data_IF_191907525768
#
_entry.id   IF_191907525768
#
_cell.length_a   1.000
_cell.length_b   1.000
_cell.length_c   1.000
_cell.angle_alpha   90.00
_cell.angle_beta   90.00
_cell.angle_gamma   90.00
#
_symmetry.space_group_name_H-M   'P 1'
#
loop_
_entity.id
_entity.type
_entity.pdbx_description
1 polymer ?
#
# COMPACT_ATOMS: atom_id res chain seq x y z
N UNK A 1 27.17 -33.90 31.11
CA UNK A 1 28.26 -33.15 31.27
C UNK A 1 27.84 -31.78 30.87
N UNK A 2 27.78 -30.28 31.52
CA UNK A 2 28.05 -29.10 31.23
C UNK A 2 29.65 -28.09 31.90
N UNK A 3 29.89 -27.55 30.91
CA UNK A 3 31.07 -26.60 31.07
C UNK A 3 30.54 -25.41 31.85
N UNK A 4 31.45 -25.00 32.64
CA UNK A 4 31.92 -23.65 33.28
C UNK A 4 32.78 -22.67 32.96
N UNK A 5 32.70 -21.81 33.08
CA UNK A 5 33.33 -20.50 33.20
C UNK A 5 32.93 -19.31 33.09
N UNK A 6 33.95 -18.29 34.15
CA UNK A 6 33.42 -16.83 34.65
C UNK A 6 33.19 -15.91 33.24
N UNK A 7 32.78 -14.81 33.26
CA UNK A 7 32.05 -14.05 34.37
C UNK A 7 33.48 -13.00 34.96
N UNK A 8 33.07 -11.54 34.51
CA UNK A 8 33.42 -10.05 34.82
C UNK A 8 32.22 -9.47 35.33
N UNK A 9 32.82 -8.45 35.49
CA UNK A 9 31.91 -6.69 36.14
C UNK A 9 31.72 -6.19 35.22
N UNK A 10 30.68 -5.15 34.83
CA UNK A 10 29.36 -4.98 36.11
C UNK A 10 29.52 -3.91 36.60
N UNK A 11 28.59 -2.50 36.19
CA UNK A 11 27.87 -1.19 36.91
C UNK A 11 27.11 -0.19 36.17
N UNK A 12 26.37 0.11 37.35
CA UNK A 12 25.04 0.31 36.93
C UNK A 12 24.79 1.78 37.95
N UNK A 13 24.27 3.35 37.15
CA UNK A 13 24.49 4.69 37.84
C UNK A 13 23.75 5.02 38.85
N UNK A 14 24.48 6.32 39.57
CA UNK A 14 23.66 6.57 40.50
C UNK A 14 24.19 8.49 40.38
N UNK A 15 23.81 9.27 41.31
CA UNK A 15 23.36 10.51 40.61
C UNK A 15 24.47 11.03 41.48
N UNK A 16 25.13 12.81 41.44
CA UNK A 16 25.52 13.49 42.72
C UNK A 16 25.24 14.93 41.91
N UNK A 17 25.06 16.28 42.40
CA UNK A 17 24.86 17.57 42.49
C UNK A 17 26.36 18.53 43.04
N UNK A 18 26.93 19.20 42.39
CA UNK A 18 27.51 20.65 43.07
C UNK A 18 27.30 21.72 42.23
N UNK A 19 27.69 23.02 42.50
CA UNK A 19 27.09 23.95 42.39
C UNK A 19 28.08 25.15 42.48
N UNK A 20 27.95 26.23 41.93
CA UNK A 20 28.56 27.67 42.09
C UNK A 20 30.12 28.66 41.74
N UNK A 21 30.17 29.28 41.73
CA UNK A 21 31.06 30.39 41.30
C UNK A 21 31.26 30.73 39.75
N UNK A 22 31.03 31.89 39.09
CA UNK A 22 32.10 32.60 38.66
C UNK A 22 31.48 33.80 38.46
N UNK A 23 32.14 34.94 38.18
CA UNK A 23 31.75 36.50 38.49
C UNK A 23 32.03 37.52 39.80
N UNK A 24 32.14 38.77 39.93
CA UNK A 24 31.80 39.57 38.80
C UNK A 24 33.34 40.17 38.31
N UNK A 25 33.67 41.22 37.74
CA UNK A 25 32.73 42.29 37.31
C UNK A 25 33.73 43.25 36.07
N UNK A 26 33.47 44.76 35.89
CA UNK A 26 34.10 45.33 35.13
C UNK A 26 33.57 45.37 33.51
N UNK A 27 33.40 46.60 32.90
CA UNK A 27 32.82 47.80 33.41
C UNK A 27 33.12 48.95 31.84
N UNK A 28 32.58 49.35 31.48
CA UNK A 28 32.55 50.41 30.45
C UNK A 28 31.15 51.36 30.45
N UNK A 29 31.07 52.49 29.62
CA UNK A 29 30.38 53.43 30.23
C UNK A 29 30.09 54.32 28.83
N UNK A 30 28.49 54.84 28.66
CA UNK A 30 28.04 56.16 28.48
C UNK A 30 27.65 56.11 26.88
N UNK A 31 26.91 57.24 26.46
CA UNK A 31 26.58 57.60 25.36
C UNK A 31 25.78 56.58 24.36
N UNK A 32 24.37 57.12 24.31
CA UNK A 32 23.73 58.56 23.93
C UNK A 32 22.29 58.73 24.53
N UNK A 33 21.92 59.50 24.87
CA UNK A 33 20.51 59.96 26.04
C UNK A 33 19.27 60.13 24.76
N UNK A 34 18.95 58.95 24.19
CA UNK A 34 17.89 59.03 23.64
C UNK A 34 16.36 58.58 24.82
N UNK A 35 16.03 59.84 25.09
CA UNK A 35 14.69 59.81 25.70
C UNK A 35 13.64 59.03 25.07
N UNK A 36 13.81 57.50 25.94
CA UNK A 36 12.39 56.50 25.71
C UNK A 36 11.16 57.23 26.11
N UNK A 37 10.40 58.06 24.56
CA UNK A 37 9.27 58.74 25.01
C UNK A 37 8.29 57.65 25.19
N UNK A 38 8.22 57.37 26.47
CA UNK A 38 6.78 56.54 26.96
C UNK A 38 6.07 57.86 26.66
N UNK A 39 5.31 57.87 25.78
CA UNK A 39 3.61 59.33 25.98
C UNK A 39 3.27 58.01 26.84
N UNK A 40 3.08 58.46 28.25
CA UNK A 40 1.85 57.68 28.85
C UNK A 40 1.02 59.00 27.93
N UNK A 41 -0.74 58.62 27.71
CA UNK A 41 -1.73 59.42 27.61
C UNK A 41 -2.64 60.02 28.75
N UNK A 42 -1.81 60.77 28.83
CA UNK A 42 -2.64 61.28 30.50
C UNK A 42 -3.72 62.88 30.57
N UNK A 43 -3.72 62.48 28.98
CA UNK A 43 -5.34 63.34 28.38
C UNK A 43 -6.56 62.14 28.84
N UNK A 44 -7.14 62.68 29.72
CA UNK A 44 -8.54 61.43 30.24
C UNK A 44 -8.92 61.20 28.89
N UNK A 45 -9.14 59.79 28.36
CA UNK A 45 -10.14 59.91 27.17
C UNK A 45 -11.19 59.72 27.73
N UNK A 46 -12.22 60.67 27.44
CA UNK A 46 -13.55 60.76 28.50
C UNK A 46 -14.25 60.01 26.66
N UNK A 47 -14.33 58.79 26.88
CA UNK A 47 -15.50 58.46 25.65
C UNK A 47 -16.77 58.73 25.93
N UNK A 48 -17.74 59.49 24.82
CA UNK A 48 -19.10 59.48 24.89
C UNK A 48 -20.01 58.54 25.66
N UNK A 49 -20.50 59.01 26.82
CA UNK A 49 -21.67 57.67 26.91
C UNK A 49 -22.40 57.28 26.19
N UNK A 50 -22.66 57.43 24.98
CA UNK A 50 -23.48 56.66 24.15
C UNK A 50 -22.32 55.90 23.62
N UNK A 51 -21.11 56.05 23.47
CA UNK A 51 -19.90 55.00 23.21
C UNK A 51 -19.84 54.05 24.47
N UNK A 52 -19.88 54.42 25.62
CA UNK A 52 -20.00 53.58 26.23
C UNK A 52 -21.24 52.50 26.77
N UNK A 53 -22.53 53.20 26.52
CA UNK A 53 -23.71 52.31 26.57
C UNK A 53 -23.48 51.38 25.27
N UNK A 54 -22.96 52.17 23.91
CA UNK A 54 -23.30 50.67 22.42
C UNK A 54 -21.95 50.01 23.06
N UNK A 55 -20.98 49.68 24.31
CA UNK A 55 -19.81 48.87 24.26
C UNK A 55 -20.66 47.77 25.52
N UNK A 56 -21.32 48.42 26.22
CA UNK A 56 -22.34 47.67 27.44
C UNK A 56 -23.39 46.64 26.78
N UNK A 57 -23.67 47.28 25.95
CA UNK A 57 -24.98 46.31 24.83
C UNK A 57 -24.07 45.60 24.07
N UNK A 58 -22.61 45.95 23.60
CA UNK A 58 -22.15 44.84 22.89
C UNK A 58 -21.38 43.91 23.78
N UNK A 59 -21.22 43.89 25.05
CA UNK A 59 -20.95 42.85 26.31
C UNK A 59 -22.49 41.85 26.73
N UNK A 60 -23.12 42.86 26.66
CA UNK A 60 -24.94 42.01 26.74
C UNK A 60 -25.23 40.94 25.58
N UNK A 61 -24.81 41.14 24.48
CA UNK A 61 -24.39 40.60 22.75
C UNK A 61 -24.31 38.99 23.04
N UNK A 62 -24.36 38.06 23.48
CA UNK A 62 -23.46 37.40 23.22
C UNK A 62 -22.50 36.57 21.69
N UNK A 63 -23.08 37.73 21.07
CA UNK A 63 -21.94 37.13 19.62
C UNK A 63 -22.25 38.54 18.79
N UNK A 64 -21.41 38.52 17.46
CA UNK A 64 -21.09 39.67 17.04
C UNK A 64 -22.09 40.32 15.69
N UNK A 65 -22.22 42.15 15.80
CA UNK A 65 -23.17 42.68 15.16
C UNK A 65 -22.94 41.80 13.54
N UNK A 66 -24.31 42.12 12.83
CA UNK A 66 -24.37 41.12 11.62
C UNK A 66 -23.26 41.74 10.68
N UNK A 67 -22.68 43.44 10.54
CA UNK A 67 -21.83 43.64 10.04
C UNK A 67 -20.55 42.84 9.85
N UNK A 68 -20.16 43.35 10.82
CA UNK A 68 -18.75 42.01 11.28
C UNK A 68 -18.85 40.59 11.05
N UNK A 69 -19.91 39.87 11.58
CA UNK A 69 -20.14 38.59 11.18
C UNK A 69 -19.79 38.53 9.21
N UNK A 70 -20.45 39.21 8.74
CA UNK A 70 -20.09 39.48 6.51
C UNK A 70 -18.48 39.54 6.96
N UNK A 71 -17.94 40.59 7.48
CA UNK A 71 -16.37 40.77 7.40
C UNK A 71 -15.76 38.99 8.15
N UNK A 72 -15.84 38.99 9.35
CA UNK A 72 -15.29 37.09 9.66
C UNK A 72 -16.02 36.69 8.62
N UNK A 73 -16.78 36.11 8.23
CA UNK A 73 -17.09 35.44 6.97
C UNK A 73 -16.38 35.77 5.36
N UNK A 74 -16.05 36.89 5.28
CA UNK A 74 -15.51 37.27 3.79
C UNK A 74 -14.09 36.37 4.53
N UNK A 75 -13.35 37.38 5.22
CA UNK A 75 -12.13 36.89 5.51
C UNK A 75 -11.78 34.89 6.04
N UNK A 76 -12.94 34.15 6.47
CA UNK A 76 -12.77 32.72 6.63
C UNK A 76 -12.79 32.40 5.35
N UNK A 77 -13.68 32.85 4.17
CA UNK A 77 -13.92 32.34 2.71
C UNK A 77 -12.09 32.57 2.21
N UNK A 78 -11.94 33.85 2.00
CA UNK A 78 -10.46 34.38 1.44
C UNK A 78 -9.36 33.20 1.79
N UNK A 79 -9.19 33.21 3.40
CA UNK A 79 -8.26 31.62 3.90
C UNK A 79 -8.47 30.84 3.52
N UNK A 80 -9.70 30.25 3.44
CA UNK A 80 -10.17 28.85 2.78
C UNK A 80 -9.70 28.75 1.18
N UNK A 81 -9.90 29.74 0.89
CA UNK A 81 -10.09 29.78 -0.65
C UNK A 81 -8.44 29.59 -1.07
N UNK A 82 -7.09 30.61 0.20
CA UNK A 82 -5.56 30.11 -0.01
C UNK A 82 -5.53 29.05 0.63
N UNK A 83 -5.82 28.38 1.38
CA UNK A 83 -5.18 27.41 2.07
C UNK A 83 -5.60 26.10 0.91
N UNK A 84 -7.05 26.18 0.40
CA UNK A 84 -7.28 25.04 -0.49
C UNK A 84 -6.17 25.25 -2.04
N UNK A 85 -5.78 26.40 -2.41
CA UNK A 85 -4.81 26.54 -3.48
C UNK A 85 -3.77 26.28 -3.32
N UNK A 86 -3.00 26.10 -2.10
CA UNK A 86 -1.88 25.72 -1.23
C UNK A 86 -2.35 24.61 -1.73
N UNK A 87 -3.10 23.64 -0.56
CA UNK A 87 -3.18 22.02 -0.76
C UNK A 87 -2.79 21.80 -2.23
N UNK A 88 -3.72 22.16 -2.78
CA UNK A 88 -4.10 21.59 -4.73
C UNK A 88 -2.62 21.62 -5.29
N UNK A 89 -1.55 22.86 -4.77
CA UNK A 89 -0.12 22.82 -5.24
C UNK A 89 0.63 21.58 -4.36
N UNK A 90 0.47 21.50 -3.25
CA UNK A 90 1.14 19.99 -2.52
C UNK A 90 0.95 18.82 -3.25
N UNK A 91 -0.62 18.78 -3.74
CA UNK A 91 -0.39 17.67 -4.36
C UNK A 91 -0.18 17.13 -5.61
N UNK A 92 -0.33 18.42 -6.29
CA UNK A 92 0.44 18.00 -7.92
C UNK A 92 1.80 18.57 -7.52
N UNK A 93 2.67 18.29 -6.28
CA UNK A 93 4.27 18.74 -6.24
C UNK A 93 4.35 16.71 -5.86
N UNK A 94 3.51 16.40 -5.09
CA UNK A 94 3.28 15.28 -4.47
C UNK A 94 2.95 14.07 -5.51
N UNK A 95 2.14 14.16 -6.41
CA UNK A 95 2.18 13.37 -7.44
C UNK A 95 2.74 13.11 -8.84
N UNK A 96 3.64 14.58 -9.25
CA UNK A 96 4.99 14.70 -9.69
C UNK A 96 5.88 14.06 -9.12
N UNK A 97 6.24 13.76 -8.01
CA UNK A 97 7.52 13.49 -7.31
C UNK A 97 6.62 11.29 -7.14
N UNK A 98 5.93 11.39 -6.69
CA UNK A 98 5.52 9.61 -7.41
C UNK A 98 5.54 9.25 -8.14
N UNK A 99 4.71 10.24 -9.66
CA UNK A 99 5.28 9.96 -10.84
C UNK A 99 7.03 9.40 -11.64
N UNK A 100 7.97 10.58 -10.96
CA UNK A 100 9.22 10.47 -11.15
C UNK A 100 9.66 9.22 -10.39
N UNK A 101 9.08 8.85 -9.37
CA UNK A 101 9.61 7.64 -8.47
C UNK A 101 9.30 6.24 -9.24
N UNK A 102 7.93 6.37 -9.48
CA UNK A 102 6.99 5.63 -10.43
C UNK A 102 8.32 4.82 -11.76
N UNK A 103 8.66 6.10 -12.39
CA UNK A 103 9.14 5.75 -14.16
C UNK A 103 10.25 5.43 -13.52
N UNK A 104 11.33 5.87 -11.96
CA UNK A 104 12.69 5.47 -12.14
C UNK A 104 12.60 4.46 -11.52
N UNK A 105 11.80 3.34 -10.78
CA UNK A 105 11.50 2.19 -9.83
C UNK A 105 11.27 1.70 -11.67
N UNK A 106 10.13 1.76 -12.02
CA UNK A 106 10.59 0.57 -13.32
C UNK A 106 11.34 1.06 -14.73
N UNK A 107 12.50 1.82 -14.68
CA UNK A 107 13.52 2.12 -15.44
C UNK A 107 14.52 1.07 -14.94
N UNK A 108 14.78 1.02 -13.04
CA UNK A 108 15.84 0.52 -12.40
C UNK A 108 15.11 -0.88 -12.33
N UNK A 109 14.10 -1.54 -12.49
CA UNK A 109 13.16 -2.98 -12.62
C UNK A 109 13.95 -3.18 -14.28
N UNK A 110 13.56 -2.40 -15.32
CA UNK A 110 13.78 -3.26 -16.62
C UNK A 110 15.89 -3.26 -16.60
N UNK A 111 16.48 -2.54 -16.08
CA UNK A 111 17.83 -2.59 -16.10
C UNK A 111 18.05 -4.23 -14.87
N UNK A 112 17.80 -4.07 -14.01
CA UNK A 112 17.95 -5.23 -12.75
C UNK A 112 17.47 -6.42 -13.53
N UNK A 113 16.12 -6.61 -14.38
CA UNK A 113 15.45 -7.54 -15.82
C UNK A 113 16.43 -7.46 -16.49
N UNK A 114 16.71 -6.85 -17.19
CA UNK A 114 17.47 -6.13 -18.33
C UNK A 114 19.30 -7.24 -18.49
N UNK A 115 19.51 -7.27 -17.14
CA UNK A 115 20.85 -8.01 -17.22
C UNK A 115 22.02 -7.16 -17.59
N UNK A 116 23.35 -6.96 -17.20
CA UNK A 116 24.71 -6.39 -17.60
C UNK A 116 24.82 -6.84 -18.90
N UNK A 117 24.63 -5.98 -19.96
CA UNK A 117 25.73 -6.63 -21.36
C UNK A 117 25.94 -5.20 -21.63
N UNK A 118 27.67 -5.46 -21.53
CA UNK A 118 28.45 -4.32 -22.01
C UNK A 118 28.39 -4.55 -23.48
N UNK A 119 28.38 -2.96 -23.91
CA UNK A 119 27.97 -3.44 -25.77
C UNK A 119 27.23 -3.38 -26.69
N UNK A 120 26.50 -2.61 -27.36
CA UNK A 120 25.38 -3.14 -27.93
C UNK A 120 24.60 -1.92 -28.55
N UNK A 121 24.78 -0.78 -29.47
CA UNK A 121 23.73 0.10 -29.99
C UNK A 121 22.32 -0.17 -29.84
N UNK A 122 21.02 0.13 -30.35
CA UNK A 122 20.22 0.39 -30.76
C UNK A 122 18.75 -1.10 -29.89
N UNK A 123 18.14 -0.37 -30.38
CA UNK A 123 16.44 -1.17 -29.76
C UNK A 123 16.12 -1.88 -28.43
N UNK A 124 15.92 -0.67 -27.37
CA UNK A 124 15.45 -0.72 -26.49
C UNK A 124 13.88 -0.89 -26.50
N UNK A 125 13.40 -2.43 -27.17
CA UNK A 125 12.00 -2.52 -26.83
C UNK A 125 11.64 -4.16 -27.32
N UNK A 126 12.27 -5.02 -26.92
CA UNK A 126 12.37 -5.92 -27.53
C UNK A 126 11.76 -7.10 -26.27
N UNK A 127 12.63 -6.66 -24.95
CA UNK A 127 13.17 -7.74 -24.00
C UNK A 127 11.22 -8.57 -23.10
N UNK A 128 10.43 -7.19 -23.29
CA UNK A 128 9.10 -7.90 -22.43
C UNK A 128 8.20 -9.20 -23.61
N UNK A 129 8.30 -8.82 -25.15
CA UNK A 129 7.99 -9.87 -25.90
C UNK A 129 8.56 -11.15 -25.78
N UNK A 130 9.60 -11.23 -26.18
CA UNK A 130 10.92 -12.38 -25.57
C UNK A 130 10.69 -13.69 -24.71
N UNK A 131 10.39 -12.61 -23.32
CA UNK A 131 10.14 -13.22 -22.32
C UNK A 131 8.75 -13.98 -22.20
N UNK A 132 7.47 -12.78 -23.23
CA UNK A 132 6.18 -13.79 -22.53
C UNK A 132 5.95 -14.68 -23.84
N UNK A 133 6.70 -14.83 -25.16
CA UNK A 133 6.90 -15.80 -26.33
C UNK A 133 7.22 -17.07 -25.43
N UNK A 134 8.34 -17.14 -24.46
CA UNK A 134 9.06 -17.68 -23.64
C UNK A 134 8.02 -18.47 -22.78
N UNK A 135 6.82 -18.12 -21.79
CA UNK A 135 6.61 -18.07 -20.82
C UNK A 135 4.86 -18.90 -21.56
N UNK A 136 4.55 -18.39 -22.90
CA UNK A 136 3.55 -18.81 -23.52
C UNK A 136 3.72 -19.96 -24.11
N UNK A 137 4.82 -20.14 -24.42
CA UNK A 137 5.59 -21.73 -25.04
C UNK A 137 5.88 -22.60 -23.57
N UNK A 138 5.65 -22.26 -22.93
CA UNK A 138 6.13 -23.23 -21.06
C UNK A 138 4.54 -23.01 -20.85
N UNK A 139 3.78 -22.66 -20.86
CA UNK A 139 2.13 -22.84 -20.81
C UNK A 139 1.90 -23.45 -21.76
N UNK A 140 2.00 -23.53 -23.15
CA UNK A 140 1.30 -24.33 -24.38
C UNK A 140 2.11 -25.65 -23.59
N UNK A 141 3.41 -26.02 -23.68
CA UNK A 141 4.08 -27.35 -23.53
C UNK A 141 2.87 -28.04 -22.14
N UNK A 142 3.26 -26.86 -20.97
CA UNK A 142 2.25 -28.09 -20.10
C UNK A 142 1.23 -28.06 -20.14
N UNK A 143 0.60 -27.66 -20.91
CA UNK A 143 -0.99 -27.86 -21.43
C UNK A 143 -1.15 -29.04 -22.29
N UNK A 144 -0.14 -29.02 -23.23
CA UNK A 144 -0.04 -30.15 -24.25
C UNK A 144 0.78 -31.52 -23.91
N UNK A 145 1.21 -31.67 -22.62
CA UNK A 145 1.42 -32.54 -21.54
C UNK A 145 0.51 -32.85 -21.06
N UNK A 146 -0.40 -31.92 -20.21
CA UNK A 146 -1.74 -32.43 -19.43
C UNK A 146 -2.89 -32.87 -20.66
N UNK A 147 -3.01 -32.00 -21.48
CA UNK A 147 -3.90 -33.17 -22.72
C UNK A 147 -3.67 -34.71 -22.90
N UNK A 148 -2.28 -34.74 -23.00
CA UNK A 148 -2.08 -36.00 -23.44
C UNK A 148 -1.90 -37.00 -22.66
N UNK A 149 -1.89 -36.77 -21.02
CA UNK A 149 -2.13 -37.70 -20.13
C UNK A 149 -3.34 -37.36 -19.59
N UNK A 150 -4.79 -36.73 -20.12
CA UNK A 150 -6.02 -36.78 -19.99
C UNK A 150 -6.70 -37.21 -21.32
N UNK A 151 -5.84 -36.97 -22.43
CA UNK A 151 -6.98 -38.08 -23.46
C UNK A 151 -6.79 -39.39 -23.11
N UNK A 152 -8.25 -40.24 -22.83
CA UNK A 152 -8.63 -41.88 -22.59
C UNK A 152 -7.36 -42.91 -23.79
N UNK A 153 -6.71 -42.71 -23.92
CA UNK A 153 -5.58 -42.77 -24.79
C UNK A 153 -5.40 -43.99 -23.39
N UNK A 154 -4.72 -43.36 -22.70
CA UNK A 154 -3.81 -43.85 -21.28
C UNK A 154 -4.40 -45.16 -20.54
N UNK A 155 -5.92 -45.10 -20.70
CA UNK A 155 -6.66 -46.73 -20.24
C UNK A 155 -7.51 -47.29 -21.54
N UNK A 156 -6.92 -48.15 -22.11
CA UNK A 156 -7.89 -48.45 -23.41
C UNK A 156 -8.83 -49.42 -23.23
N UNK A 157 -8.62 -50.34 -22.05
CA UNK A 157 -9.37 -51.08 -21.20
C UNK A 157 -10.99 -50.74 -21.01
N UNK A 158 -10.89 -49.46 -20.31
CA UNK A 158 -12.16 -48.65 -19.77
C UNK A 158 -12.99 -48.83 -21.10
N UNK A 159 -12.10 -48.22 -22.32
CA UNK A 159 -13.25 -48.04 -23.55
C UNK A 159 -13.50 -49.04 -24.02
N UNK A 160 -13.00 -50.25 -24.28
CA UNK A 160 -13.19 -51.67 -24.56
C UNK A 160 -14.50 -52.03 -23.88
N UNK A 161 -14.43 -51.43 -22.54
CA UNK A 161 -15.47 -52.29 -21.77
C UNK A 161 -16.72 -50.98 -21.39
N UNK A 162 -16.41 -50.17 -21.83
CA UNK A 162 -17.69 -49.05 -22.26
C UNK A 162 -18.19 -49.50 -23.47
N UNK A 163 -17.60 -49.91 -24.54
CA UNK A 163 -18.03 -50.44 -26.06
C UNK A 163 -18.58 -51.49 -26.15
N UNK A 164 -18.17 -52.38 -25.38
CA UNK A 164 -19.10 -53.88 -24.71
C UNK A 164 -20.57 -53.34 -24.49
N UNK A 165 -20.57 -52.73 -23.33
CA UNK A 165 -21.53 -52.03 -22.78
C UNK A 165 -22.61 -51.67 -23.44
N UNK A 166 -22.58 -50.95 -24.27
CA UNK A 166 -22.69 -49.67 -25.18
C UNK A 166 -23.20 -50.85 -26.42
N UNK A 167 -22.87 -51.58 -26.90
CA UNK A 167 -23.22 -53.18 -27.78
C UNK A 167 -23.93 -53.88 -27.17
N UNK A 168 -24.11 -54.00 -26.11
CA UNK A 168 -24.85 -54.98 -25.52
C UNK A 168 -25.99 -54.34 -25.57
N UNK A 169 -26.55 -52.87 -24.96
CA UNK A 169 -27.70 -51.98 -24.89
C UNK A 169 -28.25 -52.28 -26.12
N UNK A 170 -27.69 -51.98 -27.54
CA UNK A 170 -28.15 -51.74 -28.70
C UNK A 170 -28.42 -53.26 -29.40
N UNK A 171 -28.15 -54.38 -29.01
CA UNK A 171 -28.54 -55.44 -28.93
C UNK A 171 -29.77 -56.35 -28.48
N UNK A 172 -29.66 -55.47 -27.10
CA UNK A 172 -31.04 -55.49 -26.00
C UNK A 172 -31.77 -54.82 -25.93
N UNK A 173 -32.14 -53.88 -26.29
CA UNK A 173 -33.30 -53.02 -26.10
C UNK A 173 -34.48 -53.21 -25.58
N UNK A 174 -35.00 -54.34 -25.28
CA UNK A 174 -35.81 -55.28 -24.29
C UNK A 174 -35.76 -56.29 -23.27
N UNK A 175 -34.22 -56.56 -23.32
CA UNK A 175 -34.14 -57.39 -22.15
C UNK A 175 -32.45 -56.64 -21.68
N UNK A 176 -32.56 -55.37 -21.36
CA UNK A 176 -31.18 -54.48 -20.66
C UNK A 176 -30.83 -54.89 -19.91
N UNK A 177 -31.53 -55.92 -18.97
CA UNK A 177 -30.97 -56.47 -17.96
C UNK A 177 -30.10 -57.88 -18.01
N UNK A 178 -29.47 -58.37 -19.28
CA UNK A 178 -29.30 -58.88 -19.86
C UNK A 178 -27.47 -58.87 -19.78
N UNK A 179 -27.15 -57.23 -20.04
CA UNK A 179 -26.22 -57.03 -20.22
C UNK A 179 -25.37 -56.32 -18.72
N UNK A 180 -26.28 -56.89 -17.61
CA UNK A 180 -25.48 -56.72 -16.50
C UNK A 180 -23.72 -57.43 -16.02
N UNK A 181 -23.40 -57.98 -17.12
CA UNK A 181 -21.65 -58.43 -16.86
C UNK A 181 -20.79 -57.75 -17.32
N UNK A 182 -21.01 -56.72 -18.01
CA UNK A 182 -20.66 -55.86 -19.09
C UNK A 182 -20.57 -54.81 -18.34
N UNK A 183 -21.95 -54.07 -18.02
CA UNK A 183 -21.74 -53.25 -17.11
C UNK A 183 -20.89 -53.62 -15.78
N UNK A 184 -20.46 -55.03 -14.70
CA UNK A 184 -19.79 -55.29 -13.63
C UNK A 184 -18.57 -54.80 -14.72
N UNK A 185 -17.98 -55.40 -15.23
CA UNK A 185 -16.27 -55.39 -15.95
C UNK A 185 -16.13 -53.88 -15.82
N UNK A 186 -17.30 -53.08 -16.55
CA UNK A 186 -16.94 -51.82 -16.58
C UNK A 186 -16.46 -50.81 -15.18
N UNK A 187 -17.85 -51.17 -14.49
CA UNK A 187 -17.70 -50.69 -13.22
C UNK A 187 -16.31 -50.73 -12.52
N UNK A 188 -15.57 -52.55 -12.63
CA UNK A 188 -14.39 -52.70 -11.66
C UNK A 188 -13.37 -52.10 -12.31
N UNK A 189 -13.02 -51.77 -14.06
CA UNK A 189 -12.24 -51.28 -14.37
C UNK A 189 -12.01 -49.89 -14.29
N UNK A 190 -13.26 -48.71 -14.13
CA UNK A 190 -13.21 -47.87 -13.56
C UNK A 190 -13.12 -47.94 -11.74
N UNK A 191 -13.24 -48.06 -11.02
CA UNK A 191 -12.93 -48.07 -10.07
C UNK A 191 -11.55 -48.70 -9.70
N UNK A 192 -11.27 -49.55 -10.72
CA UNK A 192 -9.43 -49.91 -10.45
C UNK A 192 -8.63 -48.11 -11.24
N UNK A 193 -9.15 -47.69 -12.34
CA UNK A 193 -8.56 -46.15 -12.59
C UNK A 193 -9.18 -44.94 -11.49
N UNK A 194 -9.95 -45.25 -10.91
CA UNK A 194 -10.70 -44.16 -9.66
C UNK A 194 -9.12 -44.38 -8.77
N UNK A 195 -8.97 -45.82 -8.04
CA UNK A 195 -7.73 -45.68 -6.84
C UNK A 195 -6.87 -45.56 -7.64
N UNK A 196 -6.15 -46.13 -8.82
CA UNK A 196 -5.25 -45.23 -9.59
C UNK A 196 -4.78 -43.98 -9.43
N UNK A 197 -5.61 -42.91 -9.82
CA UNK A 197 -5.56 -41.40 -9.68
C UNK A 197 -5.58 -41.19 -7.93
N UNK A 198 -6.79 -42.05 -7.20
CA UNK A 198 -6.35 -41.04 -5.71
C UNK A 198 -5.19 -41.57 -5.02
N UNK A 199 -3.97 -42.73 -5.94
CA UNK A 199 -3.15 -42.77 -5.10
C UNK A 199 -1.97 -41.79 -5.91
N UNK A 200 -2.28 -41.06 -6.73
CA UNK A 200 -1.39 -40.12 -7.71
C UNK A 200 -1.48 -38.47 -7.84
N UNK A 201 -2.61 -38.21 -6.35
CA UNK A 201 -2.77 -37.04 -5.68
C UNK A 201 -1.75 -36.63 -4.24
N UNK A 202 -1.46 -37.67 -4.38
CA UNK A 202 -0.78 -37.63 -2.73
C UNK A 202 0.50 -38.44 -2.41
#
# INVERSE_FOLDING_TARGET
MIALYHSTRGQTPSVRSLADKFGPEMGAAQSTTGSEKVFRNETPIQFSPDVVDQLQDREASPGPTPERQTTIDQHIRSRIEHEVKQLRKQEEEVQNSIALALEKENLDKEKSMGGEVEGGDSAGAVKSSAALFGDLEDIRSKIERFQTRRTLQDHPEVKSYQEAVLTCYKSHPVTTLDCWQEVNKFKESVRALEQGYFKSLH
#
